data_IF_583000017884
#
_entry.id   IF_583000017884
#
_cell.length_a   1.000
_cell.length_b   1.000
_cell.length_c   1.000
_cell.angle_alpha   90.00
_cell.angle_beta   90.00
_cell.angle_gamma   90.00
#
_symmetry.space_group_name_H-M   'P 1'
#
loop_
_entity.id
_entity.type
_entity.pdbx_description
1 polymer ?
#
# COMPACT_ATOMS: atom_id res chain seq x y z
N UNK A 1 -0.82 18.23 -15.07
CA UNK A 1 -0.60 17.06 -15.62
C UNK A 1 -2.08 15.94 -15.94
N UNK A 2 -2.06 15.37 -17.37
CA UNK A 2 -3.21 14.86 -17.50
C UNK A 2 -2.96 13.48 -17.55
N UNK A 3 -3.72 12.43 -16.95
CA UNK A 3 -3.12 10.75 -16.94
C UNK A 3 -4.80 10.21 -16.81
N UNK A 4 -4.68 9.12 -16.69
CA UNK A 4 -5.71 8.07 -16.64
C UNK A 4 -6.75 8.10 -14.95
N UNK A 5 -5.70 8.42 -13.99
CA UNK A 5 -5.81 8.43 -12.41
C UNK A 5 -5.69 9.65 -12.18
N UNK A 6 -5.64 10.51 -12.75
CA UNK A 6 -6.30 12.49 -12.58
C UNK A 6 -7.53 12.82 -13.31
N UNK A 7 -7.77 11.77 -14.41
CA UNK A 7 -9.16 12.19 -15.19
C UNK A 7 -10.56 10.68 -14.36
N UNK A 8 -10.07 10.02 -14.26
CA UNK A 8 -11.28 8.79 -13.43
C UNK A 8 -11.63 9.47 -11.87
N UNK A 9 -10.44 10.10 -11.31
CA UNK A 9 -10.77 10.18 -10.05
C UNK A 9 -10.83 12.03 -9.57
N UNK A 10 -10.99 12.74 -10.93
CA UNK A 10 -10.79 13.91 -10.84
C UNK A 10 -10.16 14.73 -9.75
N UNK A 11 -8.61 14.53 -9.57
CA UNK A 11 -7.67 14.80 -8.37
C UNK A 11 -6.44 15.19 -9.43
N UNK A 12 -6.05 16.20 -8.90
CA UNK A 12 -5.06 17.39 -9.63
C UNK A 12 -3.26 16.28 -9.77
N UNK A 13 -3.16 15.44 -8.77
CA UNK A 13 -1.73 15.36 -8.91
C UNK A 13 -2.08 13.80 -8.76
N UNK A 14 -1.14 12.68 -9.75
CA UNK A 14 -1.67 11.38 -10.07
C UNK A 14 -0.82 10.54 -8.85
N UNK A 15 -1.15 10.77 -7.23
CA UNK A 15 -1.13 9.95 -6.78
C UNK A 15 -1.91 8.97 -6.05
N UNK A 16 -1.99 7.90 -5.57
CA UNK A 16 -2.63 6.90 -5.18
C UNK A 16 -1.63 6.79 -3.50
N UNK A 17 -2.16 7.28 -2.42
CA UNK A 17 -2.20 7.25 -0.83
C UNK A 17 -2.21 5.59 -0.72
N UNK A 18 -1.36 4.98 -0.60
CA UNK A 18 -1.71 3.21 -0.72
C UNK A 18 -2.17 2.85 0.51
N UNK A 19 -3.40 1.89 0.35
CA UNK A 19 -3.73 1.37 1.68
C UNK A 19 -2.91 0.50 2.63
N UNK A 20 -2.68 1.05 3.40
CA UNK A 20 -1.47 0.89 4.80
C UNK A 20 -2.24 0.25 5.63
N UNK A 21 -2.38 -1.38 6.29
CA UNK A 21 -2.54 -1.32 7.41
C UNK A 21 -1.99 -0.65 8.86
N UNK A 22 -3.04 -0.42 9.67
CA UNK A 22 -2.53 0.50 11.05
C UNK A 22 -2.01 1.56 10.55
N UNK A 23 -1.40 2.11 9.25
CA UNK A 23 -0.90 3.56 9.19
C UNK A 23 -2.22 4.25 8.49
N UNK A 24 -3.01 3.52 7.54
CA UNK A 24 -3.72 4.59 6.13
C UNK A 24 -4.69 4.18 6.75
N UNK A 25 -5.13 5.11 8.04
CA UNK A 25 -6.99 5.21 8.46
C UNK A 25 -8.15 5.96 7.95
N UNK A 26 -8.84 6.70 8.20
CA UNK A 26 -9.99 7.22 7.48
C UNK A 26 -9.29 8.86 7.29
N UNK A 27 -8.57 9.10 8.58
CA UNK A 27 -7.77 10.13 8.76
C UNK A 27 -6.56 10.83 7.74
N UNK A 28 -5.82 10.37 7.56
CA UNK A 28 -5.05 10.08 6.49
C UNK A 28 -5.36 9.82 4.85
N UNK A 29 -6.72 9.14 5.16
CA UNK A 29 -6.96 9.30 3.49
C UNK A 29 -7.80 10.37 3.69
N UNK A 30 -8.41 11.02 4.65
CA UNK A 30 -9.04 12.34 3.82
C UNK A 30 -8.08 13.41 3.64
N UNK A 31 -6.85 13.46 4.33
CA UNK A 31 -6.10 14.43 4.01
C UNK A 31 -5.36 14.88 2.73
N UNK A 32 -4.93 13.06 2.29
CA UNK A 32 -4.39 12.98 0.94
C UNK A 32 -5.14 13.26 0.07
N UNK A 33 -6.47 13.23 0.27
CA UNK A 33 -7.49 13.45 -0.43
C UNK A 33 -7.85 15.02 -0.85
N UNK A 34 -8.32 15.57 0.01
CA UNK A 34 -7.94 17.08 0.45
C UNK A 34 -7.15 17.90 -0.27
N UNK A 35 -5.76 17.34 -0.09
CA UNK A 35 -4.32 17.81 -0.77
C UNK A 35 -4.76 17.76 -2.15
N UNK A 36 -5.78 17.19 -3.22
CA UNK A 36 -5.68 16.82 -4.43
C UNK A 36 -5.01 15.89 -4.91
N UNK A 37 -5.05 14.76 -4.48
CA UNK A 37 -4.49 12.69 -4.60
C UNK A 37 -6.04 12.06 -4.86
N UNK A 38 -5.37 10.87 -4.43
CA UNK A 38 -6.55 9.92 -3.67
C UNK A 38 -5.89 9.05 -2.80
N UNK A 39 -6.48 9.47 -1.57
CA UNK A 39 -6.69 8.61 -0.50
C UNK A 39 -6.79 7.43 -0.23
N UNK A 40 -6.50 6.66 0.32
CA UNK A 40 -6.77 5.00 0.95
C UNK A 40 -6.77 4.46 2.29
N UNK A 41 -7.74 4.23 2.46
CA UNK A 41 -8.38 3.10 3.80
C UNK A 41 -7.17 2.03 3.94
N UNK A 42 -6.34 1.74 4.40
CA UNK A 42 -6.30 -0.06 4.67
C UNK A 42 -6.42 -0.56 5.16
N UNK A 43 -7.37 -1.78 5.31
CA UNK A 43 -8.21 -2.30 6.38
C UNK A 43 -7.10 -3.87 6.65
N UNK A 44 -6.83 -3.42 7.96
CA UNK A 44 -6.03 -4.66 8.96
C UNK A 44 -7.22 -6.09 8.78
N UNK A 45 -6.44 -7.06 8.85
CA UNK A 45 -6.84 -8.18 8.42
C UNK A 45 -7.60 -8.40 10.07
N UNK A 46 -7.75 -7.74 10.98
CA UNK A 46 -8.10 -7.84 12.35
C UNK A 46 -9.36 -7.11 12.05
N UNK A 47 -9.64 -6.54 11.46
CA UNK A 47 -10.91 -5.23 11.17
C UNK A 47 -11.83 -5.76 11.38
N UNK A 48 -13.10 -4.96 11.85
CA UNK A 48 -14.26 -5.05 11.76
C UNK A 48 -15.46 -4.57 10.96
N UNK A 49 -16.14 -4.85 10.36
CA UNK A 49 -17.05 -4.40 9.28
C UNK A 49 -17.90 -2.86 9.75
N UNK A 50 -17.93 -2.62 10.95
CA UNK A 50 -18.30 -1.53 11.75
C UNK A 50 -16.96 -0.78 11.94
N UNK A 51 -15.91 -0.86 11.89
CA UNK A 51 -14.90 -0.12 11.77
C UNK A 51 -14.43 -0.03 10.10
N UNK A 52 -14.83 -0.83 9.31
CA UNK A 52 -14.66 -0.75 7.97
C UNK A 52 -15.57 1.02 7.73
N UNK A 53 -16.49 0.77 7.94
CA UNK A 53 -17.62 1.88 8.21
C UNK A 53 -17.04 2.88 8.73
N UNK A 54 -17.12 3.43 9.86
CA UNK A 54 -16.21 4.20 10.55
C UNK A 54 -15.51 5.39 9.84
N UNK A 55 -14.07 4.35 9.45
CA UNK A 55 -13.15 4.74 8.74
C UNK A 55 -13.22 5.53 7.71
N UNK A 56 -14.11 4.71 6.55
CA UNK A 56 -15.22 5.30 5.60
C UNK A 56 -15.87 6.36 5.45
N UNK A 57 -16.84 6.36 6.57
CA UNK A 57 -17.14 8.00 7.04
C UNK A 57 -16.27 9.40 7.10
N UNK A 58 -15.27 9.03 7.88
CA UNK A 58 -14.23 9.84 8.19
C UNK A 58 -13.53 10.22 6.84
N UNK A 59 -13.52 9.20 5.95
CA UNK A 59 -12.59 9.45 5.02
C UNK A 59 -13.30 10.17 3.61
N UNK A 60 -14.58 10.19 3.33
CA UNK A 60 -15.61 10.37 2.54
C UNK A 60 -16.63 11.93 3.08
N UNK A 61 -16.45 12.31 4.42
CA UNK A 61 -16.98 13.30 5.24
C UNK A 61 -16.93 14.19 4.57
N UNK A 62 -16.28 14.83 3.52
CA UNK A 62 -16.43 15.94 2.65
C UNK A 62 -16.49 15.77 1.36
N UNK A 63 -17.07 14.81 1.30
CA UNK A 63 -17.57 14.06 -0.43
C UNK A 63 -16.26 13.94 -1.74
N UNK A 64 -15.09 14.51 -1.07
CA UNK A 64 -14.40 14.24 -1.91
C UNK A 64 -13.59 12.44 -1.92
N UNK A 65 -13.56 12.05 -3.41
CA UNK A 65 -12.79 10.61 -3.70
C UNK A 65 -12.07 10.29 -2.55
N UNK A 66 -11.90 8.74 -1.84
CA UNK A 66 -11.29 7.96 -1.22
C UNK A 66 -11.43 6.78 -1.86
N UNK A 67 -10.58 6.12 -1.76
CA UNK A 67 -10.81 4.63 -1.71
C UNK A 67 -10.37 3.47 -0.60
N UNK A 68 -10.53 2.14 -0.71
CA UNK A 68 -10.66 1.23 0.52
C UNK A 68 -9.63 -0.17 -0.20
N UNK A 69 -8.44 -0.51 0.54
CA UNK A 69 -7.76 -1.48 0.28
C UNK A 69 -8.39 -2.91 1.14
N UNK A 70 -8.13 -3.85 0.42
CA UNK A 70 -8.96 -4.93 0.90
C UNK A 70 -7.93 -6.46 1.00
N UNK A 71 -7.63 -7.30 1.88
CA UNK A 71 -7.05 -8.56 1.48
C UNK A 71 -7.77 -9.50 1.38
N UNK A 72 -7.83 -10.01 0.07
CA UNK A 72 -8.67 -10.98 -0.29
C UNK A 72 -8.95 -12.45 0.71
N UNK A 73 -7.74 -13.03 0.47
CA UNK A 73 -7.59 -14.22 1.76
C UNK A 73 -8.23 -13.82 3.12
N UNK A 74 -8.58 -12.95 3.61
CA UNK A 74 -9.15 -12.38 4.45
C UNK A 74 -11.11 -12.49 4.26
N UNK A 75 -11.42 -12.25 3.23
CA UNK A 75 -12.54 -12.14 2.97
C UNK A 75 -13.73 -13.50 2.95
N UNK A 76 -13.33 -14.35 2.86
CA UNK A 76 -14.22 -15.34 2.95
C UNK A 76 -14.49 -15.93 4.53
N UNK A 77 -13.85 -15.80 5.28
CA UNK A 77 -13.92 -15.70 6.85
C UNK A 77 -14.64 -15.02 7.37
N UNK A 78 -15.22 -13.69 6.60
CA UNK A 78 -15.90 -12.83 7.15
C UNK A 78 -16.81 -11.99 6.07
N UNK A 79 -17.68 -12.26 5.34
CA UNK A 79 -18.57 -11.73 3.87
C UNK A 79 -18.49 -10.20 4.83
N UNK A 80 -19.30 -10.07 6.07
CA UNK A 80 -19.63 -8.64 5.38
C UNK A 80 -18.84 -7.54 5.80
N UNK A 81 -17.56 -7.87 5.88
CA UNK A 81 -16.13 -6.50 5.55
C UNK A 81 -16.67 -6.15 3.85
N UNK A 82 -16.51 -7.19 3.04
CA UNK A 82 -17.00 -6.59 1.78
C UNK A 82 -18.66 -5.89 1.47
N UNK A 83 -19.61 -6.35 2.28
CA UNK A 83 -20.57 -5.57 2.69
C UNK A 83 -20.36 -4.27 2.96
N UNK A 84 -19.81 -3.80 4.15
CA UNK A 84 -19.27 -2.66 4.64
C UNK A 84 -18.77 -1.61 3.57
N UNK A 85 -17.82 -2.35 2.76
CA UNK A 85 -17.33 -1.79 1.57
C UNK A 85 -18.32 -1.73 0.02
N UNK A 86 -19.01 -2.20 -0.22
CA UNK A 86 -20.27 -2.00 -0.94
C UNK A 86 -21.11 -0.68 -0.17
N UNK A 87 -21.50 -1.05 0.86
CA UNK A 87 -22.37 0.23 1.59
C UNK A 87 -21.78 1.88 1.52
N UNK A 88 -20.14 1.88 1.90
CA UNK A 88 -19.65 2.82 1.90
C UNK A 88 -19.55 3.17 0.57
N UNK A 89 -19.83 2.76 -0.30
CA UNK A 89 -19.14 3.29 -1.73
C UNK A 89 -18.13 4.19 -1.96
N UNK A 90 -16.85 3.39 -2.16
CA UNK A 90 -15.22 4.40 -2.20
C UNK A 90 -15.30 4.76 -3.80
N UNK A 91 -15.03 5.12 -4.53
CA UNK A 91 -14.12 5.71 -5.63
C UNK A 91 -13.30 4.59 -6.24
N UNK A 92 -12.56 4.03 -5.42
CA UNK A 92 -11.68 2.93 -5.69
C UNK A 92 -12.00 1.69 -4.59
N UNK A 93 -11.62 0.60 -5.32
CA UNK A 93 -10.90 -0.37 -3.99
C UNK A 93 -9.82 -1.43 -4.41
N UNK A 94 -9.38 -1.59 -3.74
CA UNK A 94 -8.21 -2.41 -3.76
C UNK A 94 -8.40 -3.78 -3.59
N UNK A 95 -8.46 -4.88 -4.34
CA UNK A 95 -8.60 -5.89 -3.85
C UNK A 95 -7.29 -7.00 -3.91
N UNK A 96 -6.30 -7.47 -3.00
CA UNK A 96 -5.40 -8.44 -3.67
C UNK A 96 -5.21 -9.63 -3.00
N UNK A 97 -4.04 -9.81 -3.17
CA UNK A 97 -3.41 -11.64 -2.21
C UNK A 97 -4.89 -12.40 -2.49
N UNK A 98 -4.33 -13.34 -3.00
CA UNK A 98 -5.78 -14.54 -2.69
C UNK A 98 -6.59 -14.18 -4.05
N UNK A 99 -7.85 -15.42 -3.52
CA UNK A 99 -8.80 -15.05 -4.67
C UNK A 99 -9.76 -14.23 -5.11
N UNK A 100 -9.56 -12.99 -5.47
CA UNK A 100 -10.43 -12.12 -5.34
C UNK A 100 -11.10 -11.81 -6.43
N UNK A 101 -11.04 -12.46 -7.96
CA UNK A 101 -12.48 -12.97 -8.41
C UNK A 101 -13.85 -12.45 -8.61
N UNK A 102 -14.50 -13.52 -7.37
CA UNK A 102 -15.38 -13.36 -6.50
C UNK A 102 -15.63 -11.51 -6.18
N UNK A 103 -14.92 -11.18 -5.31
CA UNK A 103 -15.23 -9.91 -4.57
C UNK A 103 -15.14 -8.49 -5.36
N UNK A 104 -14.18 -9.03 -6.83
CA UNK A 104 -13.81 -8.32 -8.06
C UNK A 104 -15.42 -7.78 -8.62
N UNK A 105 -15.52 -9.01 -9.17
CA UNK A 105 -16.85 -9.33 -9.77
C UNK A 105 -18.21 -8.28 -9.08
N UNK A 106 -18.30 -8.82 -7.62
CA UNK A 106 -19.05 -8.13 -6.80
C UNK A 106 -19.01 -6.56 -6.73
N UNK A 107 -18.15 -5.91 -6.79
CA UNK A 107 -17.20 -4.59 -6.63
C UNK A 107 -17.81 -3.80 -7.41
N UNK A 108 -17.11 -4.59 -9.10
CA UNK A 108 -18.00 -3.86 -10.26
C UNK A 108 -18.85 -3.79 -10.53
N UNK A 109 -19.90 -4.42 -10.28
CA UNK A 109 -21.41 -4.38 -9.98
C UNK A 109 -21.69 -3.45 -9.88
N UNK A 110 -21.67 -2.93 -8.51
CA UNK A 110 -21.72 -2.28 -7.99
C UNK A 110 -21.14 -0.75 -8.48
N UNK A 111 -20.54 -0.66 -9.42
CA UNK A 111 -19.69 0.65 -10.47
C UNK A 111 -18.54 1.16 -9.42
N UNK A 112 -18.15 0.62 -8.83
CA UNK A 112 -17.05 0.68 -7.81
C UNK A 112 -15.76 0.53 -8.95
N UNK A 113 -14.67 1.60 -8.97
CA UNK A 113 -13.29 1.02 -9.55
C UNK A 113 -12.47 0.42 -8.91
N UNK A 114 -11.86 -0.80 -9.39
CA UNK A 114 -11.76 -1.86 -8.81
C UNK A 114 -10.00 -2.26 -9.29
N UNK A 115 -8.93 -2.26 -8.23
CA UNK A 115 -7.57 -2.38 -8.58
C UNK A 115 -7.23 -3.99 -8.03
N UNK A 116 -6.05 -4.54 -8.73
CA UNK A 116 -5.41 -5.37 -7.81
C UNK A 116 -3.74 -5.29 -8.30
N UNK A 117 -2.87 -5.26 -6.87
CA UNK A 117 -1.71 -5.31 -7.11
C UNK A 117 -1.17 -7.26 -7.68
N UNK A 118 0.14 -6.95 -8.56
CA UNK A 118 0.61 -7.72 -9.34
C UNK A 118 1.94 -7.21 -9.00
N UNK A 119 3.27 -8.54 -8.54
CA UNK A 119 4.54 -8.61 -8.61
C UNK A 119 5.52 -9.30 -10.20
N UNK A 120 4.34 -9.72 -10.99
CA UNK A 120 4.53 -10.40 -11.79
C UNK A 120 3.71 -9.96 -13.12
N UNK A 121 3.77 -10.30 -14.46
CA UNK A 121 3.51 -10.39 -15.44
C UNK A 121 1.98 -11.16 -15.70
N UNK A 122 2.19 -12.55 -15.50
CA UNK A 122 0.88 -13.56 -14.39
C UNK A 122 0.13 -13.12 -14.31
N UNK A 123 0.80 -12.49 -12.86
CA UNK A 123 -0.73 -11.87 -11.90
C UNK A 123 -1.08 -10.85 -12.53
N UNK A 124 -0.34 -9.81 -13.49
CA UNK A 124 -0.99 -8.59 -14.09
C UNK A 124 -1.73 -9.19 -14.66
N UNK A 125 -1.43 -10.24 -15.83
CA UNK A 125 -2.67 -10.91 -16.74
C UNK A 125 -3.69 -11.47 -16.01
N UNK A 126 -3.58 -12.05 -14.62
CA UNK A 126 -4.68 -12.89 -14.20
C UNK A 126 -5.79 -11.54 -13.89
N UNK A 127 -5.10 -10.29 -13.33
CA UNK A 127 -5.72 -9.45 -12.28
C UNK A 127 -7.00 -8.78 -13.90
N UNK A 128 -6.48 -8.53 -14.87
CA UNK A 128 -6.82 -8.09 -16.73
C UNK A 128 -7.91 -9.05 -16.50
N UNK A 129 -7.68 -10.47 -16.64
CA UNK A 129 -8.92 -11.16 -16.73
C UNK A 129 -10.20 -11.54 -15.65
N UNK A 130 -9.54 -11.17 -14.48
CA UNK A 130 -10.64 -10.71 -13.47
C UNK A 130 -11.03 -9.83 -13.96
N UNK A 131 -10.92 -8.34 -14.53
CA UNK A 131 -11.76 -7.55 -15.19
C UNK A 131 -11.15 -6.12 -14.47
N UNK A 132 -10.46 -5.84 -13.59
CA UNK A 132 -10.05 -5.06 -12.91
C UNK A 132 -9.87 -3.52 -13.87
N UNK A 133 -10.62 -2.98 -13.09
CA UNK A 133 -10.08 -1.61 -13.80
C UNK A 133 -8.69 -0.79 -14.37
N UNK A 134 -7.79 -1.06 -13.34
CA UNK A 134 -6.66 -1.04 -13.34
C UNK A 134 -5.65 -2.07 -12.44
N UNK A 135 -4.18 -2.15 -13.38
CA UNK A 135 -3.32 -3.05 -12.49
C UNK A 135 -2.33 -2.47 -11.45
N UNK A 136 -1.82 -2.85 -10.20
CA UNK A 136 -0.84 -1.93 -9.59
C UNK A 136 0.65 -2.93 -9.39
N UNK A 137 1.13 -2.60 -10.33
CA UNK A 137 3.18 -3.09 -10.36
C UNK A 137 3.58 -2.82 -9.09
N UNK A 138 3.66 -3.15 -8.34
CA UNK A 138 4.55 -3.29 -7.15
C UNK A 138 5.60 -4.07 -7.38
N UNK A 139 6.56 -3.33 -7.33
CA UNK A 139 8.32 -3.67 -7.06
C UNK A 139 8.60 -4.19 -6.00
N UNK A 140 9.50 -5.28 -5.70
CA UNK A 140 9.94 -5.76 -4.51
C UNK A 140 10.52 -4.63 -3.82
N UNK A 141 10.83 -3.72 -3.61
CA UNK A 141 11.39 -2.33 -2.73
C UNK A 141 10.18 -1.37 -2.20
N UNK A 142 9.13 -2.07 -2.85
CA UNK A 142 7.61 -1.73 -1.84
C UNK A 142 7.33 -2.08 -0.35
N UNK A 143 6.97 -1.25 0.21
CA UNK A 143 6.90 -1.66 2.22
C UNK A 143 5.52 -2.49 2.40
N UNK A 144 5.34 -3.08 3.60
CA UNK A 144 4.33 -4.27 3.48
C UNK A 144 4.61 -5.39 2.53
N UNK A 145 3.39 -6.09 2.38
CA UNK A 145 3.05 -7.61 1.22
C UNK A 145 3.07 -7.33 -0.12
N UNK A 146 4.06 -8.13 -0.48
CA UNK A 146 3.91 -8.65 -2.22
C UNK A 146 5.25 -9.38 -2.34
N UNK A 147 5.46 -9.69 -3.81
CA UNK A 147 6.61 -10.29 -4.14
C UNK A 147 7.55 -9.30 -3.77
N UNK A 148 8.66 -10.08 -3.66
CA UNK A 148 10.11 -10.08 -3.64
C UNK A 148 10.93 -9.76 -4.63
N UNK A 149 10.96 -10.10 -5.80
CA UNK A 149 11.31 -10.92 -6.77
C UNK A 149 11.78 -9.55 -7.68
N UNK A 150 11.33 -8.98 -7.79
CA UNK A 150 11.27 -7.73 -9.74
C UNK A 150 11.24 -6.56 -8.97
N UNK A 151 12.52 -5.67 -9.18
CA UNK A 151 11.92 -3.81 -8.69
C UNK A 151 11.17 -3.44 -9.45
N UNK A 152 10.75 -2.10 -9.31
CA UNK A 152 9.60 -1.42 -9.95
C UNK A 152 9.83 -0.76 -11.10
N UNK A 153 10.97 -0.56 -11.06
CA UNK A 153 11.51 0.08 -12.92
C UNK A 153 10.83 -0.86 -14.00
N UNK A 154 11.78 -2.73 -14.04
CA UNK A 154 11.68 -3.85 -15.07
C UNK A 154 10.64 -4.82 -14.63
N UNK A 155 9.84 -4.26 -13.47
CA UNK A 155 8.14 -4.96 -13.30
C UNK A 155 7.29 -4.50 -14.50
N UNK A 156 7.31 -2.38 -14.24
CA UNK A 156 6.16 -1.74 -14.92
C UNK A 156 6.73 -1.81 -16.24
N UNK A 157 7.95 -1.73 -16.99
CA UNK A 157 8.25 -1.97 -18.29
C UNK A 157 7.44 -3.11 -18.74
N UNK A 158 7.25 -4.62 -17.94
CA UNK A 158 7.40 -5.49 -18.46
C UNK A 158 5.98 -5.93 -18.25
N UNK A 159 4.96 -5.30 -16.89
CA UNK A 159 3.78 -5.07 -17.23
C UNK A 159 2.91 -4.22 -18.08
N UNK A 160 3.47 -3.20 -18.29
CA UNK A 160 3.22 -2.60 -19.63
C UNK A 160 3.10 -2.88 -20.81
N UNK A 161 3.62 -3.96 -21.09
CA UNK A 161 3.87 -4.40 -22.21
C UNK A 161 2.57 -5.77 -22.37
N UNK A 162 2.13 -6.06 -21.24
CA UNK A 162 1.66 -7.18 -20.97
C UNK A 162 0.01 -6.76 -21.10
N UNK A 163 -0.14 -6.21 -20.44
CA UNK A 163 -1.59 -5.55 -20.22
C UNK A 163 -2.36 -4.66 -21.37
N UNK A 164 -3.18 -4.38 -21.18
CA UNK A 164 -3.86 -3.13 -22.13
C UNK A 164 -4.37 -1.85 -20.82
N UNK A 165 -4.84 -2.84 -19.90
CA UNK A 165 -5.84 -1.44 -19.02
C UNK A 165 -4.71 -0.61 -18.38
N UNK A 166 -4.91 0.24 -17.78
CA UNK A 166 -3.82 1.28 -17.04
C UNK A 166 -2.96 1.25 -16.18
N UNK A 167 -1.84 0.95 -15.80
CA UNK A 167 -1.03 0.54 -14.88
C UNK A 167 -0.53 1.57 -13.88
N UNK A 168 -0.52 1.67 -12.74
CA UNK A 168 0.18 2.45 -11.82
C UNK A 168 1.43 1.61 -11.26
N UNK A 169 2.55 2.49 -10.79
CA UNK A 169 3.66 2.57 -10.23
C UNK A 169 3.17 2.12 -8.80
N UNK A 170 4.32 1.36 -8.05
CA UNK A 170 4.22 0.98 -6.36
C UNK A 170 5.75 0.27 -6.29
N UNK A 171 6.12 1.19 -5.42
CA UNK A 171 8.03 0.84 -4.46
C UNK A 171 8.51 1.76 -5.12
N UNK A 172 9.48 2.20 -4.50
CA UNK A 172 10.30 3.18 -4.49
C UNK A 172 10.10 4.86 -4.48
N UNK A 173 8.82 5.15 -4.85
CA UNK A 173 8.46 6.57 -5.41
C UNK A 173 7.91 7.07 -4.13
N UNK A 174 8.48 8.03 -3.92
CA UNK A 174 8.46 8.79 -2.63
C UNK A 174 8.64 10.61 -2.68
N UNK A 175 9.09 11.08 -4.06
CA UNK A 175 9.51 12.10 -4.63
C UNK A 175 9.01 12.59 -5.93
N UNK A 176 8.58 13.73 -5.99
CA UNK A 176 8.31 14.07 -7.01
C UNK A 176 9.43 13.61 -8.63
N UNK A 177 10.78 13.15 -8.50
CA UNK A 177 11.56 12.68 -8.94
C UNK A 177 11.33 10.55 -9.64
N UNK A 178 10.64 10.35 -8.68
CA UNK A 178 10.47 9.00 -8.39
C UNK A 178 8.95 8.94 -9.49
N UNK A 179 8.34 10.06 -9.17
CA UNK A 179 6.78 9.98 -9.86
C UNK A 179 7.19 10.54 -11.07
N UNK A 180 7.86 11.31 -11.50
CA UNK A 180 8.07 11.26 -12.91
C UNK A 180 9.35 10.44 -13.56
N UNK A 181 9.62 9.67 -13.06
CA UNK A 181 10.15 8.31 -13.79
C UNK A 181 9.36 7.30 -13.90
N UNK A 182 8.39 7.22 -13.36
CA UNK A 182 7.01 6.11 -13.54
C UNK A 182 6.25 6.63 -14.42
N UNK A 183 6.05 7.94 -14.41
CA UNK A 183 5.34 8.70 -15.41
C UNK A 183 5.83 8.84 -16.95
N UNK A 184 7.32 8.47 -17.18
CA UNK A 184 7.54 8.90 -18.35
C UNK A 184 7.85 7.41 -18.62
N UNK A 185 8.07 6.36 -17.80
CA UNK A 185 8.15 4.89 -18.39
C UNK A 185 6.65 4.45 -18.74
N UNK A 186 5.52 4.92 -18.73
CA UNK A 186 4.39 4.97 -19.21
C UNK A 186 3.13 4.42 -17.86
N UNK A 187 3.43 4.68 -16.83
CA UNK A 187 2.48 4.42 -15.50
C UNK A 187 1.57 4.96 -16.42
N UNK A 188 -0.04 5.10 -15.33
CA UNK A 188 -0.90 6.52 -15.46
C UNK A 188 -0.77 6.78 -13.93
N UNK A 189 0.04 6.98 -12.78
CA UNK A 189 -0.04 7.12 -11.67
C UNK A 189 0.87 6.54 -10.85
N UNK A 190 1.46 6.91 -9.77
CA UNK A 190 1.98 6.55 -8.69
C UNK A 190 0.91 5.47 -7.58
N UNK A 191 1.23 4.87 -7.07
CA UNK A 191 1.17 3.74 -5.82
C UNK A 191 1.76 4.05 -5.01
N UNK A 192 1.20 5.11 -3.67
CA UNK A 192 2.60 5.49 -2.56
C UNK A 192 2.20 5.00 -1.42
N UNK A 193 2.79 4.45 -0.75
CA UNK A 193 3.05 3.93 0.76
C UNK A 193 3.81 4.84 1.38
N UNK A 194 5.12 4.44 1.64
CA UNK A 194 6.18 4.98 2.66
C UNK A 194 6.51 6.37 2.94
N UNK A 195 6.07 7.13 1.67
CA UNK A 195 5.97 8.45 1.57
C UNK A 195 5.20 9.38 2.84
N UNK A 196 3.85 8.63 3.29
CA UNK A 196 2.66 9.08 3.82
C UNK A 196 2.74 8.41 4.85
N UNK A 197 4.16 7.62 5.48
CA UNK A 197 4.39 7.41 6.88
C UNK A 197 4.40 8.53 7.50
N UNK A 198 5.20 9.04 7.57
CA UNK A 198 5.87 10.65 8.13
C UNK A 198 4.77 11.20 8.57
N UNK A 199 3.46 11.37 7.75
CA UNK A 199 2.70 12.18 7.93
C UNK A 199 2.27 12.76 9.02
N UNK A 200 1.63 13.87 9.58
CA UNK A 200 1.19 13.78 11.16
C UNK A 200 -0.44 13.21 11.06
N UNK A 201 -0.83 12.89 9.93
CA UNK A 201 -2.49 12.09 9.65
C UNK A 201 -2.03 11.00 9.98
N UNK A 202 -1.21 10.22 9.73
CA UNK A 202 -0.94 8.46 10.03
C UNK A 202 -1.78 8.38 11.21
N UNK A 203 -2.14 6.87 11.18
CA UNK A 203 -2.40 6.43 12.58
C UNK A 203 -1.16 5.16 13.02
N UNK A 204 0.12 5.69 12.49
CA UNK A 204 1.72 5.18 13.19
C UNK A 204 1.33 6.03 14.67
N UNK A 205 1.69 5.07 15.60
CA UNK A 205 2.26 5.80 17.01
C UNK A 205 3.80 6.68 16.07
N UNK A 206 3.82 7.85 18.21
CA UNK A 206 4.69 8.38 17.68
C UNK A 206 6.34 7.68 17.52
N UNK A 207 6.62 6.63 18.43
CA UNK A 207 7.61 5.22 18.85
C UNK A 207 8.06 4.63 17.18
N UNK A 208 7.08 4.40 16.51
CA UNK A 208 7.18 4.39 15.16
C UNK A 208 7.37 5.01 14.18
N UNK A 209 6.96 5.70 14.21
CA UNK A 209 6.78 7.03 13.38
C UNK A 209 8.61 7.91 13.41
N UNK A 210 9.17 7.79 15.07
CA UNK A 210 10.13 7.96 14.80
C UNK A 210 11.30 7.07 14.65
N UNK A 211 11.27 5.28 14.51
CA UNK A 211 11.88 4.34 13.40
C UNK A 211 11.67 5.02 12.11
N UNK A 212 10.91 5.24 11.65
CA UNK A 212 10.76 5.59 9.70
C UNK A 212 11.59 6.71 9.85
N UNK A 213 11.34 8.56 10.53
CA UNK A 213 12.16 9.11 9.98
C UNK A 213 13.66 8.73 10.11
N UNK A 214 13.99 7.81 11.21
CA UNK A 214 15.58 7.38 11.47
C UNK A 214 16.44 6.48 10.43
N UNK A 215 15.26 5.85 9.74
CA UNK A 215 15.30 4.98 9.19
C UNK A 215 16.50 5.19 7.40
N UNK A 216 17.73 4.58 7.19
CA UNK A 216 17.54 4.85 5.48
C UNK A 216 17.51 4.10 4.52
N UNK A 217 17.91 3.84 3.31
CA UNK A 217 17.17 2.92 2.52
C UNK A 217 17.47 1.45 2.53
N UNK A 218 19.17 1.25 3.19
CA UNK A 218 19.37 0.21 3.42
C UNK A 218 18.95 -0.90 4.36
N UNK A 219 18.05 -0.13 5.47
CA UNK A 219 17.41 -0.62 6.57
C UNK A 219 16.39 -1.01 6.59
N UNK A 220 15.66 -1.78 5.55
CA UNK A 220 14.87 -2.29 5.53
C UNK A 220 15.23 -3.99 5.00
N UNK A 221 14.41 -5.01 5.36
CA UNK A 221 14.61 -6.56 5.25
C UNK A 221 13.30 -7.11 4.22
N UNK A 222 12.98 -7.88 3.50
CA UNK A 222 12.20 -8.68 3.19
C UNK A 222 12.16 -10.33 3.76
N UNK A 223 10.69 -10.45 3.75
CA UNK A 223 10.57 -11.74 4.38
C UNK A 223 9.61 -12.70 5.28
N UNK A 224 8.91 -13.51 5.74
CA UNK A 224 7.92 -13.48 6.39
C UNK A 224 8.48 -13.71 7.88
N UNK A 225 8.76 -13.67 8.57
CA UNK A 225 9.42 -13.59 9.97
C UNK A 225 8.40 -13.03 10.64
N UNK A 226 7.84 -11.52 10.67
CA UNK A 226 6.52 -11.50 11.43
C UNK A 226 5.01 -12.21 10.92
N UNK A 227 5.00 -12.40 9.74
CA UNK A 227 3.81 -13.15 9.41
C UNK A 227 3.57 -14.83 10.24
N UNK A 228 5.22 -15.22 10.16
CA UNK A 228 4.82 -16.82 10.08
C UNK A 228 5.00 -16.49 12.28
N UNK A 229 5.43 -15.52 12.82
CA UNK A 229 4.85 -15.48 13.96
C UNK A 229 3.70 -15.19 14.76
N UNK A 230 2.88 -14.53 13.92
CA UNK A 230 2.04 -14.28 14.49
C UNK A 230 0.71 -14.54 13.50
N UNK A 231 1.11 -15.84 13.03
CA UNK A 231 0.65 -17.22 12.10
C UNK A 231 -0.91 -16.21 11.22
N UNK A 232 -0.39 -15.58 10.38
CA UNK A 232 -0.78 -15.61 9.51
C UNK A 232 -1.15 -16.02 8.28
N UNK A 233 -2.58 -16.38 7.78
CA UNK A 233 -2.05 -17.21 6.33
C UNK A 233 -2.22 -16.36 5.33
N UNK A 234 -1.28 -15.86 5.47
CA UNK A 234 -0.53 -15.17 4.01
C UNK A 234 -0.22 -16.22 3.03
N UNK A 235 -0.47 -15.74 1.87
CA UNK A 235 0.06 -16.87 0.36
C UNK A 235 1.19 -16.74 0.53
N UNK A 236 1.98 -18.29 0.53
CA UNK A 236 3.66 -17.91 0.85
C UNK A 236 4.57 -17.38 -0.38
N UNK A 237 4.09 -16.84 -1.37
CA UNK A 237 4.67 -16.05 -2.25
C UNK A 237 4.78 -14.73 -1.70
N UNK A 238 3.89 -13.79 -0.98
CA UNK A 238 3.69 -12.65 -0.25
C UNK A 238 4.34 -12.47 1.08
N UNK A 239 5.97 -12.20 0.80
CA UNK A 239 6.28 -11.79 2.25
C UNK A 239 6.11 -10.21 2.37
N UNK A 240 6.36 -10.23 4.06
CA UNK A 240 6.14 -8.62 4.34
C UNK A 240 7.55 -8.07 4.20
N UNK A 241 7.86 -6.63 3.56
CA UNK A 241 9.24 -5.79 3.51
C UNK A 241 8.71 -4.52 4.73
N UNK A 242 9.88 -4.45 6.03
CA UNK A 242 9.67 -3.65 7.22
C UNK A 242 10.76 -3.26 7.41
N UNK A 243 11.03 -2.45 8.17
CA UNK A 243 12.26 -2.12 8.73
C UNK A 243 12.89 -3.25 9.54
N UNK A 244 14.03 -3.21 9.66
CA UNK A 244 15.03 -4.75 9.79
C UNK A 244 15.05 -4.53 11.30
N UNK A 245 14.81 -5.13 12.43
CA UNK A 245 15.02 -5.29 13.70
C UNK A 245 15.91 -6.73 14.24
N UNK A 246 16.44 -6.54 15.87
CA UNK A 246 16.82 -7.19 16.18
C UNK A 246 15.89 -8.59 16.11
N UNK A 247 14.71 -8.64 16.15
CA UNK A 247 13.63 -9.61 16.15
C UNK A 247 14.05 -10.42 14.52
N UNK A 248 13.80 -9.62 13.87
CA UNK A 248 13.92 -10.08 12.17
C UNK A 248 15.18 -10.56 12.10
N UNK A 249 16.46 -9.84 12.16
CA UNK A 249 18.11 -10.70 12.26
C UNK A 249 17.68 -11.98 13.04
N UNK A 250 17.50 -12.53 14.10
CA UNK A 250 17.02 -13.68 14.79
C UNK A 250 16.57 -14.81 14.27
N UNK A 251 15.63 -14.20 13.31
CA UNK A 251 14.42 -15.58 12.78
C UNK A 251 14.62 -15.55 11.39
N UNK A 252 15.34 -14.94 10.57
CA UNK A 252 15.52 -15.11 9.40
C UNK A 252 15.88 -16.18 9.11
N UNK A 253 15.91 -16.79 7.87
CA UNK A 253 16.08 -18.04 7.42
C UNK A 253 15.64 -19.29 9.00
N UNK A 254 15.09 -19.12 10.11
CA UNK A 254 14.54 -19.57 10.96
C UNK A 254 12.91 -19.61 10.97
N UNK A 255 12.39 -19.86 9.92
CA UNK A 255 10.96 -19.59 9.77
C UNK A 255 10.14 -20.64 10.20
N UNK A 256 10.53 -21.50 9.90
CA UNK A 256 10.37 -23.21 10.44
C UNK A 256 10.40 -23.36 11.84
N UNK A 257 11.20 -23.27 12.41
CA UNK A 257 11.20 -22.92 14.33
C UNK A 257 10.67 -21.84 14.85
N UNK A 258 10.49 -20.98 14.19
CA UNK A 258 9.71 -19.92 14.51
C UNK A 258 8.30 -19.99 14.49
N UNK A 259 7.71 -20.84 13.32
CA UNK A 259 6.44 -20.96 13.85
C UNK A 259 5.74 -21.69 14.56
N UNK A 260 6.30 -22.49 15.48
CA UNK A 260 6.00 -23.45 16.31
C UNK A 260 6.12 -22.81 18.20
N UNK A 261 7.18 -21.50 17.84
CA UNK A 261 7.53 -21.03 19.33
C UNK A 261 6.77 -19.77 19.68
N UNK A 262 6.04 -20.40 20.53
CA UNK A 262 5.32 -19.30 21.72
C UNK A 262 6.03 -18.59 22.65
N UNK A 263 7.17 -18.82 23.10
CA UNK A 263 7.53 -17.42 23.69
C UNK A 263 8.31 -16.14 22.65
N UNK A 264 8.58 -16.50 21.12
CA UNK A 264 8.88 -15.36 20.74
C UNK A 264 7.25 -14.90 19.57
N UNK A 265 6.24 -15.45 19.93
CA UNK A 265 5.22 -15.13 20.16
C UNK A 265 4.41 -14.03 20.71
N UNK A 266 5.02 -14.08 22.01
CA UNK A 266 4.38 -13.44 23.49
C UNK A 266 5.32 -12.43 23.01
N UNK A 267 6.87 -12.68 22.59
CA UNK A 267 7.61 -11.67 22.74
C UNK A 267 6.91 -10.38 21.98
N UNK A 268 6.84 -10.85 20.69
CA UNK A 268 6.29 -10.06 19.68
C UNK A 268 4.97 -9.41 19.99
N UNK A 269 3.78 -9.89 21.12
CA UNK A 269 2.81 -9.65 21.26
C UNK A 269 2.90 -8.34 22.24
N UNK A 270 4.03 -8.66 23.17
CA UNK A 270 4.24 -7.80 24.38
C UNK A 270 4.69 -6.12 23.65
N UNK A 271 5.77 -6.57 22.86
CA UNK A 271 6.57 -5.77 22.05
C UNK A 271 5.30 -4.63 21.07
N UNK A 272 4.69 -4.93 20.53
CA UNK A 272 3.52 -4.27 20.00
C UNK A 272 2.89 -3.38 20.71
N UNK A 273 2.40 -3.80 21.95
CA UNK A 273 1.52 -3.49 23.16
C UNK A 273 2.56 -2.36 23.79
N UNK A 274 4.06 -2.49 23.99
CA UNK A 274 4.81 -1.69 24.36
C UNK A 274 5.32 -0.44 23.80
N UNK A 275 5.36 -0.71 22.27
CA UNK A 275 5.88 -0.26 21.18
C UNK A 275 7.72 0.01 21.38
N UNK A 276 7.88 -1.76 21.56
CA UNK A 276 9.32 -1.71 21.17
C UNK A 276 9.46 -2.52 19.92
N UNK A 277 9.93 -1.10 18.88
CA UNK A 277 10.00 -1.63 17.78
C UNK A 277 11.61 -2.07 17.19
N UNK A 278 12.28 -2.91 18.39
CA UNK A 278 13.63 -3.54 17.86
C UNK A 278 13.22 -5.17 18.03
N UNK A 279 11.47 -5.32 18.03
CA UNK A 279 11.08 -6.48 18.18
C UNK A 279 9.83 -6.57 17.41
N UNK A 280 9.21 -5.33 17.76
CA UNK A 280 7.70 -5.26 16.77
C UNK A 280 8.34 -4.49 14.95
N UNK A 281 7.43 -5.19 14.11
CA UNK A 281 7.37 -4.77 13.02
C UNK A 281 7.27 -3.39 12.72
N UNK A 282 7.66 -2.78 11.88
CA UNK A 282 7.08 -1.49 10.72
C UNK A 282 6.67 -1.45 9.39
N UNK A 283 6.00 -1.94 8.90
CA UNK A 283 6.07 -2.05 7.49
C UNK A 283 6.70 -0.60 6.21
N UNK A 284 7.53 -0.79 5.83
CA UNK A 284 8.46 -0.06 5.52
C UNK A 284 8.75 -0.01 4.02
N UNK A 285 8.85 0.58 3.05
CA UNK A 285 9.72 -0.03 1.78
C UNK A 285 11.06 0.94 1.59
N UNK A 286 12.25 0.49 0.69
CA UNK A 286 13.58 1.17 0.62
C UNK A 286 13.23 2.77 0.30
N UNK A 287 12.44 3.28 0.19
CA UNK A 287 12.24 4.99 -0.11
C UNK A 287 12.16 5.65 1.24
N UNK A 288 12.40 4.87 2.43
CA UNK A 288 11.99 5.56 4.12
C UNK A 288 13.20 5.99 4.13
N UNK A 289 14.25 6.19 3.40
CA UNK A 289 15.30 6.80 4.22
C UNK A 289 15.61 8.64 3.16
N UNK A 290 14.04 8.90 2.09
CA UNK A 290 14.03 9.79 1.69
C UNK A 290 12.84 10.53 2.77
N UNK A 291 12.14 9.46 3.69
CA UNK A 291 11.40 10.26 4.96
C UNK A 291 11.79 11.14 6.06
N UNK A 292 12.59 12.17 5.59
CA UNK A 292 13.78 12.79 6.83
C UNK A 292 13.00 13.22 7.83
N UNK A 293 11.45 13.69 7.94
CA UNK A 293 10.59 14.89 8.66
C UNK A 293 9.29 14.36 8.93
N UNK A 294 9.00 14.77 9.89
CA UNK A 294 7.50 15.05 10.05
C UNK A 294 6.87 16.36 9.07
N UNK A 295 5.73 15.54 8.11
CA UNK A 295 4.90 16.28 7.43
C UNK A 295 3.95 16.53 6.94
N UNK A 296 2.54 17.40 6.45
CA UNK A 296 1.48 16.74 6.65
C UNK A 296 1.08 16.04 5.49
N UNK A 297 0.28 15.58 4.95
CA UNK A 297 -0.16 14.66 3.99
C UNK A 297 -0.05 16.18 2.95
N UNK A 298 -0.89 17.14 2.80
CA UNK A 298 -0.91 18.11 1.78
C UNK A 298 0.68 18.90 1.63
N UNK A 299 1.58 18.84 2.42
CA UNK A 299 3.23 18.97 1.97
C UNK A 299 3.23 17.89 1.17
N UNK A 300 3.32 16.47 1.65
CA UNK A 300 3.98 15.24 0.68
C UNK A 300 2.95 15.51 -0.76
N UNK A 301 2.24 15.44 -1.18
CA UNK A 301 1.07 15.33 -2.20
C UNK A 301 2.03 16.81 -2.66
N UNK A 302 1.53 18.33 -2.17
CA UNK A 302 2.43 19.27 -2.92
C UNK A 302 4.18 19.02 -3.14
N UNK A 303 4.52 18.06 -3.10
CA UNK A 303 6.06 17.61 -3.05
C UNK A 303 5.92 16.83 -4.05
N UNK A 304 4.90 16.06 -4.45
CA UNK A 304 4.94 15.23 -5.83
C UNK A 304 4.17 16.09 -7.10
N UNK A 305 3.94 17.29 -6.93
CA UNK A 305 2.98 18.42 -8.24
C UNK A 305 4.28 18.49 -8.65
N UNK A 306 5.73 18.55 -8.25
CA UNK A 306 6.15 18.89 -9.13
C UNK A 306 7.23 17.89 -9.86
N UNK A 307 6.55 17.18 -10.32
CA UNK A 307 7.04 15.70 -10.85
C UNK A 307 6.88 16.47 -12.49
N UNK A 308 5.99 17.45 -12.82
CA UNK A 308 5.52 18.09 -14.07
C UNK A 308 6.47 18.68 -14.26
N UNK A 309 7.13 19.57 -13.66
CA UNK A 309 8.67 20.50 -13.78
C UNK A 309 9.76 19.39 -14.69
N UNK A 310 9.75 18.43 -13.57
CA UNK A 310 11.07 17.76 -14.14
C UNK A 310 10.53 16.63 -15.79
N UNK A 311 9.51 16.35 -15.91
CA UNK A 311 8.96 15.99 -17.20
C UNK A 311 9.44 16.82 -18.29
N UNK A 312 8.81 18.26 -18.25
CA UNK A 312 8.98 19.02 -18.84
C UNK A 312 10.64 19.65 -19.30
N UNK A 313 11.35 19.47 -18.18
CA UNK A 313 12.88 19.41 -18.55
C UNK A 313 14.02 18.70 -19.23
N UNK A 314 13.68 17.38 -19.75
CA UNK A 314 13.81 16.52 -20.77
C UNK A 314 12.87 16.54 -21.83
N UNK A 315 11.86 17.12 -22.00
CA UNK A 315 11.08 16.58 -23.26
C UNK A 315 11.70 17.73 -24.51
N UNK A 316 12.81 18.26 -24.39
CA UNK A 316 13.44 18.96 -25.12
C UNK A 316 15.05 18.88 -25.45
#
# INVERSE_FOLDING_TARGET
MRTWLTERFGIGVPVVGAPMAGVGAGRLAAAVSAAGALGMIGVPSAATAEWIAEQAAIAGGDGRPYGIGLLAWTLDGDPARLDAVLDARPSLVSVSFGPYAGPVERLRRAGITVVTQAGTTDEARAAERAGVDAVVARGSEAGGHGRGDVATLPLLQSVLDEVRIPVLAAGGVATARGLAAVLAAGAAGAWVGTAFMGCVETALPDAATGRVLAAGETDTAYGRVFDVVQRLAWPPEYGGRALRNAFFDRWAGREEELASDEEARAELEAARRSGDYDTAYVYAGQAVGMVRRRRTAAEVVAGFAEAERLLRRFAT
#
